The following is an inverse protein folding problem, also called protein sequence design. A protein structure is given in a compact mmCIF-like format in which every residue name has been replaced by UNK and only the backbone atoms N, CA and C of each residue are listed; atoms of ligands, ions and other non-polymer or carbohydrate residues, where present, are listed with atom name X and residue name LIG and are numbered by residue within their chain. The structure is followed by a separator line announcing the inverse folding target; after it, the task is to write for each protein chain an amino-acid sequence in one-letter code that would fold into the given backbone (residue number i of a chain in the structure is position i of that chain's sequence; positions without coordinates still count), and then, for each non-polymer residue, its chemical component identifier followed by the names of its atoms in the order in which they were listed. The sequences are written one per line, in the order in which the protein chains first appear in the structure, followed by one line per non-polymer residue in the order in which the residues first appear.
data_IF_308511330102
#
_entry.id   IF_308511330102
#
_cell.length_a   1.000
_cell.length_b   1.000
_cell.length_c   1.000
_cell.angle_alpha   90.00
_cell.angle_beta   90.00
_cell.angle_gamma   90.00
#
_symmetry.space_group_name_H-M   'P 1'
#
loop_
_entity.id
_entity.type
_entity.pdbx_description
1 polymer ?
#
# COMPACT_ATOMS: atom_id res chain seq x y z
N UNK A 1 1.79 3.54 -13.60
CA UNK A 1 2.27 2.44 -14.28
C UNK A 1 2.29 1.16 -13.60
N UNK A 2 2.44 0.52 -13.74
CA UNK A 2 2.50 -1.49 -13.60
C UNK A 2 3.53 -1.97 -14.34
N UNK A 3 4.53 -2.21 -12.89
CA UNK A 3 5.43 -3.43 -13.37
C UNK A 3 5.15 -4.78 -12.62
N UNK A 4 5.14 -5.80 -13.64
CA UNK A 4 4.67 -6.67 -12.85
C UNK A 4 6.40 -7.87 -13.02
N UNK A 5 6.61 -8.23 -11.62
CA UNK A 5 7.92 -8.91 -11.93
C UNK A 5 7.15 -10.48 -11.42
N UNK A 6 7.51 -11.54 -12.38
CA UNK A 6 7.36 -12.61 -11.94
C UNK A 6 8.07 -14.00 -12.69
N UNK A 7 8.14 -15.28 -12.24
CA UNK A 7 9.12 -16.02 -11.82
C UNK A 7 8.81 -17.33 -11.65
N UNK A 8 9.57 -18.30 -11.60
CA UNK A 8 9.87 -19.59 -11.02
C UNK A 8 10.03 -18.89 -9.00
N UNK A 9 9.63 -20.06 -8.75
CA UNK A 9 9.56 -20.32 -6.83
C UNK A 9 11.28 -20.55 -7.13
N UNK A 10 12.15 -20.09 -5.88
CA UNK A 10 13.39 -19.36 -5.53
C UNK A 10 13.63 -18.16 -6.81
N UNK A 11 13.55 -17.86 -7.59
CA UNK A 11 14.54 -17.23 -8.48
C UNK A 11 14.59 -15.30 -8.02
N UNK A 12 14.38 -15.47 -6.88
CA UNK A 12 14.38 -14.57 -6.06
C UNK A 12 14.28 -12.95 -6.16
N UNK A 13 12.47 -13.04 -6.46
CA UNK A 13 11.78 -12.14 -6.44
C UNK A 13 11.72 -11.18 -5.76
N UNK A 14 11.58 -11.92 -4.77
CA UNK A 14 11.19 -11.05 -3.09
C UNK A 14 12.54 -10.29 -2.55
N UNK A 15 13.52 -10.90 -3.15
CA UNK A 15 15.43 -10.20 -2.63
C UNK A 15 14.96 -9.04 -3.56
N UNK A 16 14.80 -9.20 -5.45
CA UNK A 16 14.81 -8.01 -5.76
C UNK A 16 13.31 -7.40 -5.77
N UNK A 17 12.56 -7.36 -5.15
CA UNK A 17 11.48 -6.20 -4.77
C UNK A 17 11.90 -5.75 -3.13
N UNK A 18 12.03 -6.48 -2.03
CA UNK A 18 13.11 -5.40 -1.01
C UNK A 18 14.48 -5.04 -1.78
N UNK A 19 14.79 -5.17 -2.45
CA UNK A 19 16.14 -4.58 -2.83
C UNK A 19 15.86 -3.32 -3.62
N UNK A 20 14.78 -3.25 -4.27
CA UNK A 20 14.32 -2.05 -4.76
C UNK A 20 13.31 -1.52 -3.95
N UNK A 21 12.73 -1.79 -2.92
CA UNK A 21 12.25 -0.76 -1.68
C UNK A 21 13.52 -0.41 -0.81
N UNK A 22 14.10 -1.06 -0.50
CA UNK A 22 15.40 -0.33 0.14
C UNK A 22 16.48 0.96 -0.61
N UNK A 23 16.40 0.71 -1.94
CA UNK A 23 16.94 1.63 -3.07
C UNK A 23 15.63 2.88 -3.13
N UNK A 24 14.64 2.20 -2.77
CA UNK A 24 13.63 3.92 -2.48
C UNK A 24 13.08 4.54 -0.78
N UNK A 25 14.02 3.97 -0.05
CA UNK A 25 13.41 4.03 1.02
C UNK A 25 13.96 5.48 1.35
N UNK A 26 14.75 5.91 1.02
CA UNK A 26 15.59 7.79 1.15
C UNK A 26 14.81 8.18 -0.08
N UNK A 27 13.80 8.12 -0.86
CA UNK A 27 12.84 8.90 -1.56
C UNK A 27 12.00 9.76 -0.79
N UNK A 28 11.65 8.78 0.45
CA UNK A 28 10.26 9.56 1.40
C UNK A 28 9.10 9.04 0.61
N UNK A 29 8.74 8.65 -0.32
CA UNK A 29 7.64 8.52 -1.00
C UNK A 29 7.07 6.95 -1.25
N UNK A 30 7.86 6.08 -0.52
CA UNK A 30 7.66 4.58 -0.28
C UNK A 30 6.45 4.05 0.28
N UNK A 31 5.57 3.32 -0.48
CA UNK A 31 4.66 2.27 0.57
C UNK A 31 5.23 0.75 -0.05
N UNK A 32 5.35 0.14 0.90
CA UNK A 32 5.35 -1.75 0.74
C UNK A 32 4.59 -2.23 1.58
N UNK A 33 4.10 -3.58 1.04
CA UNK A 33 3.47 -4.73 1.75
C UNK A 33 4.28 -5.96 1.36
N UNK A 34 4.21 -6.92 1.83
CA UNK A 34 5.06 -7.95 1.31
C UNK A 34 4.09 -9.08 2.45
N UNK A 35 3.41 -9.74 1.68
CA UNK A 35 2.89 -10.63 2.31
C UNK A 35 3.80 -11.97 2.49
N UNK A 36 3.53 -12.41 4.19
CA UNK A 36 4.35 -13.43 4.67
C UNK A 36 2.96 -14.74 5.10
N UNK A 37 3.51 -15.71 4.45
CA UNK A 37 2.41 -16.93 4.76
C UNK A 37 2.93 -17.21 6.19
N UNK A 38 2.13 -17.76 7.04
CA UNK A 38 1.39 -18.42 8.63
C UNK A 38 1.78 -17.13 9.52
N UNK A 39 1.75 -15.66 9.16
CA UNK A 39 2.07 -14.98 10.00
C UNK A 39 0.89 -13.92 9.89
N UNK A 40 -0.46 -14.24 11.01
CA UNK A 40 -1.36 -14.11 10.54
C UNK A 40 -1.91 -12.42 10.30
N UNK A 41 -0.80 -11.37 10.76
CA UNK A 41 -1.20 -10.27 10.18
C UNK A 41 -0.97 -9.81 9.03
N UNK A 42 -0.07 -9.98 8.54
CA UNK A 42 0.78 -9.59 6.69
C UNK A 42 0.12 -10.77 6.24
N UNK A 43 -0.58 -12.05 6.45
CA UNK A 43 -0.93 -13.29 5.47
C UNK A 43 -2.64 -12.31 5.02
N UNK A 44 -3.29 -11.41 5.88
CA UNK A 44 -4.66 -11.10 5.37
C UNK A 44 -4.67 -10.15 4.33
N UNK A 45 -5.35 -10.39 3.33
CA UNK A 45 -5.62 -9.49 2.14
C UNK A 45 -6.27 -8.09 2.33
N UNK A 46 -7.14 -8.00 3.43
CA UNK A 46 -7.95 -7.50 3.87
C UNK A 46 -6.87 -6.15 4.70
N UNK A 47 -5.82 -6.08 5.05
CA UNK A 47 -4.80 -5.62 5.30
C UNK A 47 -4.11 -4.47 4.58
N UNK A 48 -4.20 -5.11 3.55
CA UNK A 48 -3.35 -4.60 1.95
C UNK A 48 -3.46 -3.11 2.54
N UNK A 49 -4.74 -2.71 1.98
CA UNK A 49 -5.26 -1.32 1.79
C UNK A 49 -5.23 -0.37 2.85
N UNK A 50 -5.78 -0.77 4.14
CA UNK A 50 -5.23 0.09 5.48
C UNK A 50 -3.29 0.37 5.95
N UNK A 51 -3.11 -0.59 5.54
CA UNK A 51 -1.47 -0.85 5.92
C UNK A 51 -1.17 0.07 4.47
N UNK A 52 -1.19 0.43 3.54
CA UNK A 52 -0.38 1.62 2.47
C UNK A 52 -0.70 2.49 2.56
N UNK A 53 -2.11 2.42 3.38
CA UNK A 53 -2.68 3.91 3.50
C UNK A 53 -2.24 5.03 4.12
N UNK A 54 -1.89 3.85 5.62
CA UNK A 54 -1.46 4.39 6.68
C UNK A 54 0.43 4.55 6.07
N UNK A 55 0.88 3.80 5.37
CA UNK A 55 2.09 4.57 4.94
C UNK A 55 1.53 5.70 4.23
N UNK A 56 1.20 5.95 3.44
CA UNK A 56 1.19 7.21 2.35
C UNK A 56 0.51 8.63 3.17
N UNK A 57 -0.13 8.18 4.11
CA UNK A 57 -0.53 9.24 5.18
C UNK A 57 0.98 9.59 5.42
N UNK A 58 1.87 8.82 5.72
CA UNK A 58 2.97 9.75 6.21
C UNK A 58 3.73 10.86 5.32
N UNK A 59 3.40 10.82 3.85
CA UNK A 59 4.08 11.40 2.96
C UNK A 59 3.68 12.46 2.78
N UNK A 60 2.38 13.16 3.88
CA UNK A 60 1.71 14.47 3.52
C UNK A 60 0.77 14.57 4.72
N UNK A 61 0.84 15.49 4.78
CA UNK A 61 -0.30 15.81 6.28
C UNK A 61 -1.52 15.96 5.78
N UNK A 62 -1.49 16.60 4.43
CA UNK A 62 -3.19 17.14 4.37
C UNK A 62 -3.31 15.67 3.98
N UNK A 63 -2.60 14.72 3.35
CA UNK A 63 -3.53 12.89 2.80
C UNK A 63 -3.90 12.58 4.35
N UNK A 64 -2.83 12.34 5.33
CA UNK A 64 -3.44 12.34 6.34
C UNK A 64 -4.55 12.73 7.22
N UNK A 65 -4.53 14.34 6.82
CA UNK A 65 -6.44 14.88 7.68
C UNK A 65 -7.26 14.33 6.98
N UNK A 66 -7.56 13.94 5.54
CA UNK A 66 -8.65 13.41 4.51
C UNK A 66 -8.59 12.62 5.03
N UNK A 67 -7.56 11.48 5.24
CA UNK A 67 -7.49 10.20 5.76
C UNK A 67 -8.35 9.98 7.28
N UNK A 68 -8.05 10.84 7.93
CA UNK A 68 -8.47 10.55 9.38
C UNK A 68 -10.48 10.94 9.52
N UNK A 69 -10.51 12.27 8.53
CA UNK A 69 -11.47 12.65 8.49
C UNK A 69 -12.57 11.60 7.64
N UNK A 70 -12.20 10.99 6.60
CA UNK A 70 -12.69 9.72 6.24
C UNK A 70 -12.95 8.44 6.90
N UNK A 71 -11.68 8.15 7.54
CA UNK A 71 -12.26 6.94 8.26
C UNK A 71 -13.38 7.46 9.79
N UNK A 72 -13.10 9.01 10.51
CA UNK A 72 -14.28 9.45 11.05
C UNK A 72 -15.68 9.17 10.69
N UNK A 73 -15.93 9.38 9.49
CA UNK A 73 -17.22 9.12 8.63
C UNK A 73 -17.86 8.06 8.25
N UNK A 74 -16.77 7.10 8.40
CA UNK A 74 -17.09 5.58 7.87
C UNK A 74 -15.70 4.52 8.59
N UNK A 75 -16.06 4.70 10.18
CA UNK A 75 -15.25 3.37 11.14
C UNK A 75 -14.83 1.99 10.78
N UNK A 76 -15.96 1.60 9.85
CA UNK A 76 -15.56 0.49 9.36
C UNK A 76 -15.15 -0.14 8.25
N UNK A 77 -14.85 1.35 7.31
CA UNK A 77 -14.15 0.94 6.29
C UNK A 77 -13.20 -0.40 5.50
N UNK A 78 -12.38 -0.45 6.42
CA UNK A 78 -11.21 -0.67 6.64
C UNK A 78 -11.26 -2.63 6.73
N UNK A 79 -12.80 -3.04 7.18
CA UNK A 79 -13.15 -4.10 7.37
C UNK A 79 -14.43 -4.65 6.85
N UNK A 80 -15.29 -3.84 6.72
CA UNK A 80 -16.95 -4.37 5.74
C UNK A 80 -16.88 -3.95 4.51
N UNK A 81 -15.91 -2.96 3.66
CA UNK A 81 -16.06 -2.53 2.33
C UNK A 81 -15.06 -3.55 1.42
N UNK A 82 -15.80 -3.36 0.31
CA UNK A 82 -14.57 -4.65 -1.10
C UNK A 82 -12.96 -3.26 -0.62
N UNK A 83 -12.36 -4.44 -1.32
CA UNK A 83 -11.22 -3.65 -1.79
C UNK A 83 -11.05 -2.59 -2.37
N UNK A 84 -12.13 -2.63 -3.57
CA UNK A 84 -12.10 -1.61 -4.42
C UNK A 84 -12.26 -0.01 -3.97
N UNK A 85 -13.33 -0.31 -3.15
CA UNK A 85 -13.77 0.82 -2.67
C UNK A 85 -12.96 1.38 -1.31
N UNK A 86 -12.20 0.42 -0.59
CA UNK A 86 -11.22 0.72 0.29
C UNK A 86 -10.06 1.24 -0.52
N UNK A 87 -9.74 0.93 -1.59
CA UNK A 87 -8.78 1.73 -2.30
C UNK A 87 -8.95 2.71 -3.02
N UNK A 88 -9.75 3.30 -3.31
CA UNK A 88 -10.37 4.51 -3.70
C UNK A 88 -10.93 5.61 -2.96
N UNK A 89 -10.97 4.87 -1.85
CA UNK A 89 -11.55 6.31 -0.97
C UNK A 89 -10.56 6.55 0.42
N UNK A 90 -9.42 5.18 0.65
CA UNK A 90 -8.31 5.27 1.37
C UNK A 90 -7.06 6.00 0.40
N UNK A 91 -6.62 5.63 -0.64
CA UNK A 91 -5.61 5.88 -1.73
C UNK A 91 -5.49 6.38 -2.61
N UNK A 92 -6.90 6.32 -3.49
CA UNK A 92 -6.51 7.39 -4.60
C UNK A 92 -7.50 8.36 -4.17
N UNK A 93 -8.54 8.76 -3.98
CA UNK A 93 -9.01 10.48 -3.37
C UNK A 93 -8.48 11.06 -2.90
N UNK A 94 -8.12 10.72 -1.75
CA UNK A 94 -6.69 11.23 -0.35
C UNK A 94 -5.18 11.88 -1.54
N UNK A 95 -4.72 11.13 -2.49
CA UNK A 95 -3.89 11.66 -3.20
C UNK A 95 -3.86 12.00 -4.34
N UNK A 96 -5.22 12.04 -4.77
CA UNK A 96 -5.45 12.98 -5.79
C UNK A 96 -5.87 14.55 -5.53
N UNK A 97 -6.96 14.57 -3.69
CA UNK A 97 -6.78 15.47 -3.58
C UNK A 97 -6.24 16.97 -3.24
N UNK A 98 -5.06 16.32 -2.18
CA UNK A 98 -3.76 16.82 -2.33
C UNK A 98 -3.16 17.21 -3.00
N UNK A 99 -2.94 16.83 -4.61
CA UNK A 99 -2.22 17.44 -5.44
C UNK A 99 -0.54 16.78 -5.03
N UNK A 100 -1.03 15.85 -4.75
CA UNK A 100 0.40 15.11 -4.35
C UNK A 100 0.72 14.17 -5.82
N UNK A 101 1.93 14.51 -5.90
CA UNK A 101 2.17 13.88 -7.53
C UNK A 101 2.76 12.84 -7.48
N UNK A 102 1.42 11.75 -7.82
CA UNK A 102 1.24 10.31 -8.15
C UNK A 102 2.49 9.98 -8.66
N UNK A 103 2.92 10.33 -9.64
CA UNK A 103 4.24 10.00 -10.34
C UNK A 103 5.40 9.84 -9.27
N UNK A 104 5.24 10.54 -8.00
CA UNK A 104 6.42 9.99 -7.27
C UNK A 104 6.65 8.92 -5.81
N UNK A 105 4.89 8.28 -5.88
CA UNK A 105 4.89 7.43 -5.06
C UNK A 105 5.04 6.36 -5.67
N UNK A 106 5.73 5.34 -5.08
CA UNK A 106 6.44 3.84 -5.00
C UNK A 106 5.34 3.17 -4.00
N UNK A 107 4.37 1.90 -4.89
CA UNK A 107 4.24 1.06 -4.16
C UNK A 107 4.74 -0.40 -4.69
N UNK A 108 5.05 -1.24 -3.52
CA UNK A 108 5.60 -2.54 -3.67
C UNK A 108 4.55 -3.42 -2.91
N UNK A 109 4.25 -4.21 -3.82
CA UNK A 109 3.37 -5.53 -3.14
C UNK A 109 3.62 -6.50 -3.63
N UNK A 110 4.37 -7.35 -3.06
CA UNK A 110 5.63 -8.05 -3.27
C UNK A 110 4.84 -9.52 -2.40
N UNK A 111 4.82 -10.87 -3.13
CA UNK A 111 3.93 -12.23 -2.78
C UNK A 111 2.74 -12.57 -2.99
N UNK A 112 1.59 -11.68 -3.65
CA UNK A 112 0.44 -11.58 -3.68
C UNK A 112 -0.34 -12.79 -3.61
N UNK A 113 0.73 -14.06 -4.11
CA UNK A 113 0.06 -15.45 -3.92
C UNK A 113 -0.23 -15.89 -3.15
N UNK A 114 0.55 -15.55 -1.60
CA UNK A 114 0.98 -16.14 -0.59
C UNK A 114 0.03 -15.15 0.38
N UNK A 115 -1.54 -14.91 -0.06
CA UNK A 115 -2.49 -14.76 0.84
C UNK A 115 -3.14 -15.94 1.62
#
# INVERSE_FOLDING_TARGET
PILWLNGPTGSGKSAISQTIAEHCADKKKLATYFFIRGTGECSKFQHLIPSLAHQVSMFDPAVKSILIDTMRKEPDLHHKKSLSYQLDELLIKPIKATGLESSKIIIIVDALDEC
#
